data_IF_327490848761
#
_entry.id   IF_327490848761
#
_cell.length_a   1.000
_cell.length_b   1.000
_cell.length_c   1.000
_cell.angle_alpha   90.00
_cell.angle_beta   90.00
_cell.angle_gamma   90.00
#
_symmetry.space_group_name_H-M   'P 1'
#
loop_
_entity.id
_entity.type
_entity.pdbx_description
1 polymer ?
#
# COMPACT_ATOMS: atom_id res chain seq x y z
N UNK A 1 -20.34 -23.95 -18.23
CA UNK A 1 -19.67 -25.04 -16.56
C UNK A 1 -18.11 -24.32 -16.60
N UNK A 2 -17.84 -23.09 -15.96
CA UNK A 2 -16.58 -22.77 -15.60
C UNK A 2 -16.81 -23.16 -13.98
N UNK A 3 -15.95 -24.55 -14.07
CA UNK A 3 -15.47 -25.27 -12.95
C UNK A 3 -14.47 -23.90 -11.94
N UNK A 4 -14.51 -23.81 -10.70
CA UNK A 4 -14.16 -23.31 -9.73
C UNK A 4 -13.03 -23.94 -9.53
N UNK A 5 -12.12 -23.11 -9.56
CA UNK A 5 -10.65 -23.48 -9.19
C UNK A 5 -10.56 -23.07 -8.08
N UNK A 6 -11.28 -23.50 -6.83
CA UNK A 6 -10.59 -23.12 -5.83
C UNK A 6 -10.49 -23.91 -4.48
N UNK A 7 -9.21 -25.31 -5.17
CA UNK A 7 -9.27 -26.09 -4.49
C UNK A 7 -7.85 -26.22 -4.58
N UNK A 8 -6.85 -25.50 -4.84
CA UNK A 8 -5.34 -25.47 -4.70
C UNK A 8 -4.26 -24.79 -4.03
N UNK A 9 -5.28 -23.65 -2.98
CA UNK A 9 -4.07 -22.97 -2.38
C UNK A 9 -4.35 -23.33 -0.43
N UNK A 10 -5.19 -23.77 -0.26
CA UNK A 10 -5.33 -24.37 0.99
C UNK A 10 -4.57 -25.20 1.26
N UNK A 11 -4.20 -26.38 0.55
CA UNK A 11 -3.44 -27.60 1.28
C UNK A 11 -1.79 -27.17 1.25
N UNK A 12 -1.38 -25.82 1.41
CA UNK A 12 0.28 -25.38 1.64
C UNK A 12 0.42 -24.81 2.90
N UNK A 13 -1.11 -24.74 3.53
CA UNK A 13 -0.70 -24.18 5.32
C UNK A 13 0.01 -25.55 6.30
N UNK A 14 0.08 -26.82 5.74
CA UNK A 14 0.59 -27.97 6.85
C UNK A 14 1.75 -27.48 6.68
N UNK A 15 2.84 -27.32 6.08
CA UNK A 15 4.30 -26.67 6.17
C UNK A 15 4.77 -25.50 6.78
N UNK A 16 4.04 -24.88 7.66
CA UNK A 16 4.12 -23.41 8.03
C UNK A 16 4.68 -23.40 9.30
N UNK A 17 4.98 -24.46 10.00
CA UNK A 17 6.02 -24.40 11.35
C UNK A 17 7.84 -24.27 10.75
N UNK A 18 8.07 -24.87 9.67
CA UNK A 18 9.24 -24.87 9.64
C UNK A 18 10.28 -23.13 8.72
N UNK A 19 8.74 -22.37 8.28
CA UNK A 19 9.34 -21.56 7.26
C UNK A 19 9.44 -20.28 8.32
N UNK A 20 10.78 -19.26 8.22
CA UNK A 20 10.97 -18.25 8.28
C UNK A 20 10.27 -17.02 8.60
N UNK A 21 10.36 -16.31 8.91
CA UNK A 21 9.34 -14.69 9.10
C UNK A 21 9.45 -14.47 7.89
N UNK A 22 10.91 -14.06 7.33
CA UNK A 22 10.89 -13.30 5.59
C UNK A 22 10.46 -14.43 5.02
N UNK A 23 10.47 -15.65 4.44
CA UNK A 23 9.96 -16.36 3.72
C UNK A 23 8.10 -16.63 3.53
N UNK A 24 8.15 -16.68 4.82
CA UNK A 24 6.06 -16.36 5.09
C UNK A 24 5.69 -14.98 4.09
N UNK A 25 6.58 -13.66 4.59
CA UNK A 25 6.49 -12.41 3.89
C UNK A 25 6.29 -12.78 2.58
N UNK A 26 7.49 -13.32 1.98
CA UNK A 26 7.87 -13.10 0.85
C UNK A 26 6.41 -14.09 -0.22
N UNK A 27 6.13 -15.06 0.94
CA UNK A 27 5.19 -15.91 0.04
C UNK A 27 3.83 -14.91 0.05
N UNK A 28 3.26 -14.36 1.23
CA UNK A 28 2.46 -13.19 1.29
C UNK A 28 2.69 -12.16 0.15
N UNK A 29 3.73 -11.67 0.02
CA UNK A 29 3.78 -10.65 -1.42
C UNK A 29 3.29 -11.45 -2.84
N UNK A 30 3.93 -12.33 -3.33
CA UNK A 30 3.42 -13.70 -4.08
C UNK A 30 2.01 -13.36 -4.36
N UNK A 31 1.51 -14.09 -3.43
CA UNK A 31 -0.23 -14.33 -3.45
C UNK A 31 -0.74 -13.08 -3.52
N UNK A 32 -0.21 -11.77 -3.22
CA UNK A 32 -0.99 -10.63 -3.20
C UNK A 32 -1.26 -10.50 -4.59
N UNK A 33 0.24 -10.24 -5.10
CA UNK A 33 0.83 -9.79 -6.77
C UNK A 33 -0.10 -10.44 -7.72
N UNK A 34 -0.01 -11.92 -7.48
CA UNK A 34 -0.74 -12.82 -8.32
C UNK A 34 -2.42 -12.68 -8.09
N UNK A 35 -3.15 -12.58 -7.08
CA UNK A 35 -4.01 -11.99 -7.04
C UNK A 35 -4.53 -10.57 -7.92
N UNK A 36 -3.74 -9.98 -7.80
CA UNK A 36 -4.11 -8.46 -8.67
C UNK A 36 -3.92 -8.56 -9.59
N UNK A 37 -2.76 -9.83 -10.86
CA UNK A 37 -2.55 -9.66 -12.08
C UNK A 37 -3.79 -10.62 -12.45
N UNK A 38 -4.37 -11.46 -11.98
CA UNK A 38 -5.51 -12.11 -12.63
C UNK A 38 -6.83 -12.25 -11.98
N UNK A 39 -7.20 -11.50 -11.52
CA UNK A 39 -8.72 -11.31 -10.61
C UNK A 39 -8.98 -9.48 -11.05
N UNK A 40 -10.25 -9.90 -11.07
CA UNK A 40 -10.61 -8.41 -11.66
C UNK A 40 -11.90 -8.13 -10.72
N UNK A 41 -12.59 -9.00 -10.05
CA UNK A 41 -13.36 -9.48 -9.19
C UNK A 41 -13.13 -9.04 -7.88
N UNK A 42 -13.10 -7.91 -7.35
CA UNK A 42 -12.79 -6.73 -6.32
C UNK A 42 -13.00 -7.60 -4.74
N UNK A 43 -14.46 -8.43 -4.81
CA UNK A 43 -14.82 -9.48 -3.76
C UNK A 43 -13.76 -10.66 -3.59
N UNK A 44 -12.91 -11.14 -4.73
CA UNK A 44 -12.45 -12.03 -4.70
C UNK A 44 -11.05 -11.39 -4.17
N UNK A 45 -10.39 -10.65 -4.79
CA UNK A 45 -9.64 -9.70 -4.27
C UNK A 45 -9.58 -9.40 -2.29
N UNK A 46 -10.52 -8.94 -2.30
CA UNK A 46 -10.81 -8.71 -0.82
C UNK A 46 -10.65 -10.07 -0.13
N UNK A 47 -11.24 -11.25 -0.36
CA UNK A 47 -11.28 -12.67 0.40
C UNK A 47 -9.95 -13.07 0.37
N UNK A 48 -9.13 -12.88 -0.44
CA UNK A 48 -7.49 -13.24 -0.37
C UNK A 48 -7.07 -11.99 0.41
N UNK A 49 -6.91 -10.86 0.61
CA UNK A 49 -6.94 -10.09 1.54
C UNK A 49 -6.90 -10.40 2.63
N UNK A 50 -8.26 -10.51 3.55
CA UNK A 50 -8.77 -11.37 4.37
C UNK A 50 -7.54 -12.83 4.60
N UNK A 51 -7.36 -13.68 4.05
CA UNK A 51 -6.77 -14.69 4.08
C UNK A 51 -5.30 -13.83 4.40
N UNK A 52 -4.92 -13.43 3.83
CA UNK A 52 -2.86 -12.44 3.98
C UNK A 52 -3.10 -12.00 5.52
N UNK A 53 -4.10 -11.23 5.77
CA UNK A 53 -4.60 -10.29 7.35
C UNK A 53 -4.10 -11.77 8.09
N UNK A 54 -5.15 -12.92 8.02
CA UNK A 54 -4.94 -13.84 8.62
C UNK A 54 -3.64 -14.49 9.26
N UNK A 55 -3.20 -14.92 7.57
CA UNK A 55 -1.50 -15.39 7.67
C UNK A 55 -0.45 -14.55 8.40
N UNK A 56 -0.89 -13.27 8.07
CA UNK A 56 0.13 -12.47 8.64
C UNK A 56 -0.31 -12.56 10.88
N UNK A 57 -1.36 -12.25 11.11
CA UNK A 57 -1.62 -12.64 12.73
C UNK A 57 -0.34 -13.39 12.88
N UNK A 58 -0.67 -14.41 12.48
CA UNK A 58 0.38 -15.72 13.41
C UNK A 58 1.90 -15.65 13.40
N UNK A 59 2.11 -14.94 12.68
CA UNK A 59 3.69 -14.32 13.27
C UNK A 59 4.17 -13.05 13.09
N UNK A 60 3.76 -12.06 12.80
CA UNK A 60 3.97 -10.66 12.81
C UNK A 60 4.33 -10.45 14.11
N UNK A 61 4.40 -11.06 15.40
CA UNK A 61 4.96 -11.02 16.43
C UNK A 61 6.77 -11.06 16.96
N UNK A 62 6.70 -11.96 15.32
CA UNK A 62 8.15 -12.30 15.55
C UNK A 62 8.94 -11.09 14.54
N UNK A 63 8.38 -10.27 13.65
CA UNK A 63 9.16 -9.58 12.48
C UNK A 63 10.29 -8.84 13.14
N UNK A 64 11.44 -8.69 12.34
CA UNK A 64 12.41 -7.98 12.30
C UNK A 64 12.65 -7.34 11.00
N UNK A 65 12.99 -6.29 11.05
CA UNK A 65 12.81 -6.03 9.15
C UNK A 65 14.85 -6.26 8.82
N UNK A 66 15.54 -6.31 9.95
CA UNK A 66 16.65 -7.24 9.85
C UNK A 66 17.15 -8.34 9.32
N UNK A 67 16.62 -9.32 9.50
CA UNK A 67 16.47 -10.57 9.31
C UNK A 67 15.31 -11.08 8.14
N UNK A 68 14.75 -9.85 7.58
CA UNK A 68 13.69 -10.24 6.15
C UNK A 68 14.97 -9.74 4.83
N UNK A 69 14.20 -10.20 3.59
CA UNK A 69 15.10 -9.88 2.16
C UNK A 69 14.12 -8.20 2.26
N UNK A 70 14.52 -7.67 1.23
CA UNK A 70 13.79 -6.49 0.84
C UNK A 70 12.51 -6.91 -0.02
N UNK A 71 12.15 -8.23 -0.10
CA UNK A 71 10.67 -8.66 -1.14
C UNK A 71 9.88 -9.01 0.21
N UNK A 72 10.70 -9.71 1.85
CA UNK A 72 9.72 -9.80 2.54
C UNK A 72 9.34 -8.42 2.93
N UNK A 73 9.97 -7.47 3.55
CA UNK A 73 9.96 -6.46 3.59
C UNK A 73 8.98 -5.51 3.10
N UNK A 74 8.70 -5.37 2.01
CA UNK A 74 7.60 -4.77 0.95
C UNK A 74 6.33 -6.01 1.00
N UNK A 75 6.45 -7.26 0.71
CA UNK A 75 5.06 -8.01 1.43
C UNK A 75 4.88 -7.42 2.63
N UNK A 76 5.24 -7.27 3.46
CA UNK A 76 4.57 -6.80 4.83
C UNK A 76 4.10 -5.68 4.65
N UNK A 77 4.52 -4.68 4.01
CA UNK A 77 3.98 -3.20 3.39
C UNK A 77 2.61 -3.41 2.44
N UNK A 78 2.29 -4.38 1.62
CA UNK A 78 1.29 -4.85 0.55
C UNK A 78 -0.02 -5.13 1.74
N UNK A 79 0.29 -6.42 2.32
CA UNK A 79 -0.76 -6.77 3.35
C UNK A 79 -1.29 -5.75 4.37
N UNK A 80 -0.14 -5.32 4.94
CA UNK A 80 -0.99 -3.61 5.61
C UNK A 80 -1.39 -2.57 4.57
N UNK A 81 -0.95 -2.58 3.73
CA UNK A 81 -1.64 -1.32 2.53
C UNK A 81 -3.14 -1.91 1.88
N UNK A 82 -3.34 -2.97 2.01
CA UNK A 82 -4.49 -3.67 1.64
C UNK A 82 -5.30 -3.95 2.84
N UNK A 83 -5.19 -3.33 3.77
CA UNK A 83 -5.97 -4.05 5.06
C UNK A 83 -6.80 -3.11 5.51
N UNK A 84 -7.69 -3.31 6.39
CA UNK A 84 -8.47 -1.97 6.75
C UNK A 84 -7.65 -1.29 7.69
N UNK A 85 -8.22 0.04 8.01
CA UNK A 85 -7.63 1.06 8.88
C UNK A 85 -6.81 0.45 10.27
N UNK A 86 -8.54 0.01 10.84
CA UNK A 86 -8.20 -0.93 12.00
C UNK A 86 -7.32 -1.83 12.44
N UNK A 87 -6.97 -2.40 11.62
CA UNK A 87 -6.01 -3.59 11.16
C UNK A 87 -4.77 -3.27 10.97
N UNK A 88 -4.20 -2.17 10.20
CA UNK A 88 -3.14 -1.45 9.71
C UNK A 88 -2.74 -0.46 10.65
N UNK A 89 -3.23 0.12 11.40
CA UNK A 89 -2.89 1.13 12.27
C UNK A 89 -2.17 0.73 13.45
N UNK A 90 -2.35 -0.10 14.46
CA UNK A 90 -1.62 -0.30 15.29
C UNK A 90 -0.06 -1.61 14.63
N UNK A 91 -0.23 -1.77 13.58
CA UNK A 91 1.24 -2.31 13.20
C UNK A 91 1.82 -1.11 12.36
N UNK A 92 1.21 0.20 12.04
CA UNK A 92 2.01 0.79 11.58
C UNK A 92 3.85 1.07 11.80
N UNK A 93 3.66 1.34 13.22
CA UNK A 93 5.58 1.03 13.55
C UNK A 93 6.56 0.24 13.21
N UNK A 94 5.73 -1.31 12.59
CA UNK A 94 6.51 -2.39 11.93
C UNK A 94 7.31 -1.33 10.52
N UNK A 95 6.33 -0.45 9.77
CA UNK A 95 6.50 -0.26 8.57
C UNK A 95 7.83 1.27 8.88
N UNK A 96 7.51 1.80 9.51
CA UNK A 96 8.41 3.29 10.21
C UNK A 96 9.23 2.50 10.59
N UNK A 97 10.03 1.32 11.46
CA UNK A 97 10.90 0.66 11.69
C UNK A 97 11.46 -0.35 10.17
N UNK A 98 10.60 -0.66 9.36
CA UNK A 98 11.27 -0.96 8.51
C UNK A 98 12.11 0.19 7.63
N UNK A 99 11.40 1.20 7.06
CA UNK A 99 12.42 2.49 6.66
C UNK A 99 13.65 2.81 7.63
N UNK A 100 13.15 3.00 8.34
CA UNK A 100 14.26 3.39 9.39
C UNK A 100 15.50 2.62 9.27
N UNK A 101 15.79 1.34 9.33
CA UNK A 101 16.50 0.31 9.32
C UNK A 101 16.97 -0.11 7.80
N UNK A 102 16.43 1.20 6.97
CA UNK A 102 16.91 1.19 5.06
C UNK A 102 16.49 -0.31 4.82
N UNK A 103 15.54 -0.98 5.10
CA UNK A 103 15.06 -2.10 4.81
C UNK A 103 13.66 -1.82 3.74
N UNK A 104 13.04 -1.08 4.16
CA UNK A 104 12.05 -0.35 3.32
C UNK A 104 12.81 0.87 2.49
N UNK A 105 12.21 0.64 0.65
CA UNK A 105 12.07 2.32 0.58
C UNK A 105 11.52 2.96 0.37
N UNK A 106 11.95 4.60 0.80
CA UNK A 106 11.10 5.64 1.12
C UNK A 106 10.11 5.69 0.40
N UNK A 107 9.13 5.36 -0.72
CA UNK A 107 8.01 5.73 -1.45
C UNK A 107 6.97 4.88 -0.74
N UNK A 108 7.02 3.53 0.00
CA UNK A 108 6.36 3.02 0.32
C UNK A 108 6.38 2.94 1.59
N UNK A 109 6.98 3.47 2.55
CA UNK A 109 6.89 4.26 3.72
C UNK A 109 5.76 5.82 3.72
N UNK A 110 6.50 6.55 2.80
CA UNK A 110 5.58 7.38 2.31
C UNK A 110 4.36 7.28 2.10
N UNK A 111 3.77 6.64 1.33
CA UNK A 111 2.59 5.72 0.80
C UNK A 111 1.70 5.25 2.03
N UNK A 112 2.67 4.93 2.49
CA UNK A 112 1.57 3.95 3.72
C UNK A 112 0.76 5.04 4.77
N UNK A 113 2.05 6.67 5.30
CA UNK A 113 1.61 7.32 6.10
C UNK A 113 0.71 7.70 5.75
N UNK A 114 0.31 8.32 4.63
CA UNK A 114 -0.55 8.71 3.16
C UNK A 114 -1.94 7.91 3.64
N UNK A 115 -1.37 7.18 2.91
CA UNK A 115 -2.66 5.91 2.87
C UNK A 115 -3.71 6.00 4.33
N UNK A 116 -2.90 5.76 5.50
CA UNK A 116 -3.46 5.91 6.60
C UNK A 116 -4.78 7.12 7.11
N UNK A 117 -3.66 8.00 6.59
CA UNK A 117 -4.41 9.85 6.20
C UNK A 117 -5.71 9.88 5.41
N UNK A 118 -5.35 9.57 4.17
CA UNK A 118 -6.51 8.87 3.21
C UNK A 118 -8.10 8.77 4.16
N UNK A 119 -7.80 7.12 4.47
CA UNK A 119 -8.45 6.93 5.53
C UNK A 119 -9.40 7.73 6.46
N UNK A 120 -8.60 8.79 7.06
CA UNK A 120 -8.71 9.07 7.79
C UNK A 120 -9.87 10.37 7.92
N UNK A 121 -9.69 10.79 6.29
CA UNK A 121 -10.17 12.14 5.76
C UNK A 121 -9.13 12.75 6.09
N UNK A 122 -8.32 13.09 6.05
CA UNK A 122 -7.08 13.97 6.41
C UNK A 122 -6.34 14.23 5.42
N UNK A 123 -5.79 15.69 5.17
CA UNK A 123 -4.63 15.45 4.56
C UNK A 123 -3.31 14.83 4.55
N UNK A 124 -3.18 14.28 3.59
CA UNK A 124 -1.83 13.48 3.14
C UNK A 124 -0.23 14.41 3.51
N UNK A 125 0.23 14.00 3.76
CA UNK A 125 2.09 14.58 3.91
C UNK A 125 3.10 14.21 2.40
N UNK A 126 2.97 13.35 1.88
CA UNK A 126 3.87 13.15 0.91
C UNK A 126 3.76 12.86 -1.05
N UNK A 127 2.17 13.23 -0.74
CA UNK A 127 1.68 13.29 -2.34
C UNK A 127 1.31 12.19 -2.74
N UNK A 128 1.11 10.73 -1.99
CA UNK A 128 1.18 9.78 -2.51
C UNK A 128 -0.15 8.90 -3.26
N UNK A 129 -1.11 9.59 -2.71
CA UNK A 129 -2.63 9.10 -2.74
C UNK A 129 -3.00 9.73 -3.90
N UNK A 130 -4.09 9.32 -4.40
CA UNK A 130 -4.79 9.92 -5.49
C UNK A 130 -6.62 9.33 -5.47
N UNK A 131 -7.24 10.15 -5.84
CA UNK A 131 -9.08 9.83 -5.98
C UNK A 131 -9.27 10.16 -7.53
N UNK A 132 -10.06 9.17 -7.80
CA UNK A 132 -10.99 9.87 -9.24
C UNK A 132 -12.22 10.29 -8.73
N UNK A 133 -12.22 11.88 -9.76
CA UNK A 133 -13.16 12.56 -9.76
C UNK A 133 -13.37 13.09 -11.01
N UNK A 134 -14.98 12.72 -11.86
CA UNK A 134 -15.13 13.72 -12.64
C UNK A 134 -14.16 13.04 -14.02
N UNK A 135 -14.09 11.49 -14.05
CA UNK A 135 -13.32 10.98 -15.29
C UNK A 135 -11.34 11.53 -14.80
N UNK A 136 -10.81 12.14 -13.73
CA UNK A 136 -9.70 12.59 -13.53
C UNK A 136 -9.27 11.68 -12.64
N UNK A 137 -7.90 11.75 -12.19
CA UNK A 137 -7.53 10.87 -10.76
C UNK A 137 -6.75 12.40 -10.12
N UNK A 138 -7.20 12.79 -9.03
CA UNK A 138 -6.76 14.12 -8.48
C UNK A 138 -6.08 13.27 -7.50
N UNK A 139 -4.55 14.07 -7.34
CA UNK A 139 -3.86 14.04 -6.04
C UNK A 139 -4.50 14.90 -5.04
N UNK A 140 -4.86 13.28 -3.61
CA UNK A 140 -5.26 13.89 -2.37
C UNK A 140 -5.16 14.97 -1.32
N UNK A 141 -5.59 15.87 -1.39
CA UNK A 141 -5.64 17.08 -0.49
C UNK A 141 -3.92 16.87 0.45
N UNK A 142 -2.94 17.91 0.33
CA UNK A 142 -1.83 18.07 0.91
C UNK A 142 -1.48 19.00 1.82
N UNK A 143 -1.56 18.32 3.13
CA UNK A 143 -1.33 19.65 4.46
C UNK A 143 0.25 20.34 4.22
N UNK A 144 0.18 21.23 4.06
CA UNK A 144 1.45 22.23 4.27
C UNK A 144 1.45 22.20 2.54
N UNK A 145 1.12 22.23 1.56
CA UNK A 145 1.49 22.03 0.61
C UNK A 145 2.66 23.02 -0.40
N UNK A 146 2.93 24.01 0.66
CA UNK A 146 4.29 24.69 -0.15
C UNK A 146 5.72 24.13 -0.06
N UNK A 147 5.50 23.20 1.55
CA UNK A 147 6.38 22.39 1.89
C UNK A 147 6.47 20.71 1.55
N UNK A 148 5.13 20.15 0.69
CA UNK A 148 5.61 19.11 0.41
C UNK A 148 6.63 19.04 -0.54
N UNK A 149 7.56 19.37 -1.69
CA UNK A 149 8.43 19.51 -1.87
C UNK A 149 9.69 19.11 -1.06
N UNK A 150 10.14 19.71 -0.10
CA UNK A 150 11.03 19.85 0.68
C UNK A 150 10.94 18.51 1.80
N UNK A 151 9.64 18.55 2.29
CA UNK A 151 9.22 16.86 3.06
C UNK A 151 9.99 15.65 2.24
N UNK A 152 9.18 15.68 0.72
CA UNK A 152 9.44 14.60 -0.34
C UNK A 152 11.48 14.56 -0.35
N UNK A 153 12.06 15.94 -0.30
CA UNK A 153 13.38 15.90 -0.63
C UNK A 153 13.90 14.97 0.87
N UNK A 154 13.44 15.08 1.74
CA UNK A 154 14.10 14.67 3.41
C UNK A 154 14.03 13.42 3.16
N UNK A 155 13.03 12.65 2.11
CA UNK A 155 13.10 11.29 1.90
C UNK A 155 13.96 10.58 0.83
N UNK A 156 14.24 11.57 0.24
CA UNK A 156 15.09 11.16 -1.28
C UNK A 156 14.05 10.41 -2.09
N UNK A 157 13.14 11.58 -2.19
CA UNK A 157 12.08 11.38 -3.22
C UNK A 157 12.17 12.39 -4.07
N UNK A 158 11.66 12.37 -5.27
CA UNK A 158 11.52 13.18 -6.02
C UNK A 158 10.60 14.02 -6.13
N UNK A 159 10.24 15.51 -6.21
CA UNK A 159 9.61 16.17 -6.33
C UNK A 159 7.73 16.06 -6.59
N UNK A 160 6.92 16.12 -6.39
CA UNK A 160 5.76 16.21 -6.90
C UNK A 160 5.34 15.64 -8.34
N UNK A 161 5.87 16.95 -9.08
CA UNK A 161 5.76 17.28 -10.64
C UNK A 161 6.24 15.95 -11.24
N UNK A 162 7.32 15.92 -10.57
CA UNK A 162 8.01 14.99 -11.36
C UNK A 162 7.92 13.57 -11.07
N UNK A 163 6.74 12.77 -10.20
CA UNK A 163 6.78 11.98 -9.57
C UNK A 163 5.04 11.44 -10.48
N UNK A 164 4.10 12.95 -10.34
CA UNK A 164 2.90 12.64 -11.20
C UNK A 164 3.33 12.70 -12.74
N UNK A 165 4.21 12.94 -13.25
CA UNK A 165 4.83 12.95 -14.77
C UNK A 165 4.98 11.42 -14.96
N UNK A 166 5.91 10.53 -14.42
CA UNK A 166 6.56 9.50 -14.42
C UNK A 166 4.88 8.41 -14.14
N UNK A 167 4.31 8.94 -13.45
CA UNK A 167 2.72 7.63 -13.19
C UNK A 167 2.20 8.68 -14.28
N UNK A 168 1.79 9.52 -15.00
CA UNK A 168 1.12 9.90 -16.35
C UNK A 168 1.71 9.34 -17.24
N UNK A 169 3.01 8.82 -17.53
CA UNK A 169 3.70 8.43 -18.25
C UNK A 169 3.29 6.73 -18.58
N UNK A 170 3.78 6.12 -17.30
CA UNK A 170 3.15 4.65 -17.12
C UNK A 170 2.00 4.37 -17.49
N UNK A 171 0.74 5.12 -16.40
CA UNK A 171 -0.61 4.77 -16.72
C UNK A 171 -1.47 5.81 -16.75
N UNK A 172 -1.11 6.60 -18.68
CA UNK A 172 -1.47 7.62 -19.84
C UNK A 172 -3.22 7.99 -19.61
N UNK A 173 -3.85 6.85 -19.35
CA UNK A 173 -5.50 6.55 -19.22
C UNK A 173 -6.12 7.16 -17.94
N UNK A 174 -5.16 7.22 -16.63
CA UNK A 174 -5.92 7.68 -16.03
C UNK A 174 -6.05 9.46 -15.47
N UNK A 175 -5.45 10.31 -16.45
CA UNK A 175 -5.55 11.44 -16.43
C UNK A 175 -5.40 12.59 -15.35
N UNK A 176 -3.69 12.12 -14.68
CA UNK A 176 -3.63 12.98 -13.51
C UNK A 176 -3.59 14.12 -13.25
N UNK A 177 -4.64 15.08 -12.40
CA UNK A 177 -4.33 16.14 -11.96
C UNK A 177 -4.24 16.83 -10.50
N UNK A 178 -3.11 18.11 -10.39
CA UNK A 178 -2.73 18.06 -9.57
C UNK A 178 -3.55 19.63 -9.47
N UNK A 179 -4.69 20.21 -8.36
CA UNK A 179 -5.21 20.85 -8.32
C UNK A 179 -4.84 21.26 -6.90
N UNK A 180 -3.96 22.43 -6.60
CA UNK A 180 -3.64 22.64 -5.20
C UNK A 180 -4.39 23.03 -4.64
N UNK A 181 -5.42 24.10 -4.73
CA UNK A 181 -6.74 24.29 -4.37
C UNK A 181 -7.89 23.30 -3.88
N UNK A 182 -7.45 21.91 -4.35
CA UNK A 182 -8.52 21.18 -4.02
C UNK A 182 -8.38 20.67 -2.26
N UNK A 183 -9.95 20.70 -1.18
CA UNK A 183 -9.87 20.53 -0.21
C UNK A 183 -10.64 19.43 0.09
N UNK A 184 -10.45 18.76 0.88
CA UNK A 184 -11.52 17.59 1.63
C UNK A 184 -13.24 17.82 1.70
N UNK A 185 -12.79 19.09 2.04
CA UNK A 185 -14.48 20.09 2.28
C UNK A 185 -14.97 19.96 0.54
N UNK A 186 -14.40 20.22 0.17
CA UNK A 186 -14.80 20.51 -1.76
C UNK A 186 -14.86 18.90 -2.39
N UNK A 187 -14.07 17.96 -2.05
CA UNK A 187 -14.44 16.60 -2.40
C UNK A 187 -15.69 16.32 -1.81
N UNK A 188 -15.76 16.11 -0.45
CA UNK A 188 -17.38 15.46 0.18
C UNK A 188 -18.26 16.15 -0.46
N UNK A 189 -18.61 18.01 -0.72
CA UNK A 189 -19.46 18.37 -1.36
C UNK A 189 -19.63 17.91 -2.69
N UNK A 190 -19.06 17.42 -3.30
CA UNK A 190 -19.22 17.29 -4.10
C UNK A 190 -19.88 15.16 -4.71
N UNK A 191 -19.69 14.15 -3.39
CA UNK A 191 -20.10 13.28 -3.62
C UNK A 191 -21.12 13.46 -3.48
#
# INVERSE_FOLDING_TARGET
>A
MKKIVLSLFALAALNCSAQSVSQRLERLFDVDQQIRKTETVDSLIEAQDSVNRAVLKEFVADYNPDSCSAKANKGLYLVLSHSPLAFRLPMAHLIEKAWQKKRLEAIYYASFQDGIRFDQLEPQIYGTQFMEMNEKTYLWPVADIDKLDERRAALGLPTEQAYIDELSKRHPEWNYTWDRTLTIETILNTQ
#
